data_IF_961033092186
#
_entry.id   IF_961033092186
#
_cell.length_a   1.000
_cell.length_b   1.000
_cell.length_c   1.000
_cell.angle_alpha   90.00
_cell.angle_beta   90.00
_cell.angle_gamma   90.00
#
_symmetry.space_group_name_H-M   'P 1'
#
loop_
_entity.id
_entity.type
_entity.pdbx_description
1 polymer ?
#
# COMPACT_ATOMS: atom_id res chain seq x y z
N UNK A 1 30.19 -29.72 -22.51
CA UNK A 1 30.83 -28.36 -22.65
C UNK A 1 29.00 -27.57 -22.22
N UNK A 2 28.14 -28.47 -23.19
CA UNK A 2 26.63 -28.00 -23.59
C UNK A 2 25.61 -27.94 -22.59
N UNK A 3 26.01 -29.15 -21.54
CA UNK A 3 24.75 -29.07 -20.19
C UNK A 3 25.08 -28.11 -19.42
N UNK A 4 26.03 -26.93 -18.95
CA UNK A 4 25.47 -26.13 -17.86
C UNK A 4 25.28 -24.61 -19.09
N UNK A 5 25.54 -24.76 -20.16
CA UNK A 5 24.90 -23.76 -21.16
C UNK A 5 23.46 -23.74 -21.19
N UNK A 6 23.52 -25.09 -21.16
CA UNK A 6 21.68 -25.47 -21.17
C UNK A 6 20.77 -25.03 -19.81
N UNK A 7 21.73 -25.57 -19.18
CA UNK A 7 21.59 -25.21 -17.19
C UNK A 7 20.95 -23.62 -17.26
N UNK A 8 21.79 -23.10 -17.74
CA UNK A 8 22.17 -21.49 -17.40
C UNK A 8 21.10 -20.55 -18.13
N UNK A 9 20.89 -21.01 -19.72
CA UNK A 9 19.64 -20.84 -20.55
C UNK A 9 18.32 -20.70 -19.48
N UNK A 10 18.09 -21.73 -19.40
CA UNK A 10 16.86 -22.41 -18.41
C UNK A 10 16.61 -21.92 -17.12
N UNK A 11 17.67 -21.39 -16.61
CA UNK A 11 17.66 -20.36 -15.44
C UNK A 11 16.95 -19.05 -15.92
N UNK A 12 17.54 -18.41 -16.88
CA UNK A 12 17.75 -17.19 -17.17
C UNK A 12 15.73 -17.32 -17.88
N UNK A 13 15.41 -17.79 -18.61
CA UNK A 13 14.01 -18.44 -18.90
C UNK A 13 13.12 -18.43 -17.58
N UNK A 14 13.29 -19.10 -17.15
CA UNK A 14 12.56 -19.09 -15.65
C UNK A 14 12.66 -18.11 -14.71
N UNK A 15 13.85 -16.88 -14.97
CA UNK A 15 13.27 -15.84 -14.59
C UNK A 15 12.71 -14.40 -15.33
N UNK A 16 12.82 -14.70 -16.62
CA UNK A 16 11.94 -14.09 -17.28
C UNK A 16 10.15 -14.43 -17.16
N UNK A 17 10.18 -15.78 -17.19
CA UNK A 17 8.63 -15.87 -16.65
C UNK A 17 8.19 -16.16 -15.54
N UNK A 18 8.62 -15.64 -14.90
CA UNK A 18 8.34 -14.90 -12.98
C UNK A 18 7.88 -13.73 -13.60
N UNK A 19 8.86 -13.16 -14.13
CA UNK A 19 9.21 -11.80 -14.10
C UNK A 19 7.42 -11.12 -14.68
N UNK A 20 7.22 -11.81 -15.43
CA UNK A 20 6.41 -11.83 -16.54
C UNK A 20 4.77 -12.24 -15.99
N UNK A 21 4.73 -13.14 -14.81
CA UNK A 21 4.02 -13.73 -14.50
C UNK A 21 3.37 -12.50 -13.19
N UNK A 22 4.48 -12.22 -12.53
CA UNK A 22 4.39 -11.14 -11.61
C UNK A 22 3.85 -9.90 -12.25
N UNK A 23 4.10 -9.45 -13.76
CA UNK A 23 3.72 -8.10 -13.91
C UNK A 23 2.35 -8.38 -14.42
N UNK A 24 1.59 -9.29 -14.58
CA UNK A 24 0.48 -9.57 -15.24
C UNK A 24 -0.35 -10.46 -14.20
N UNK A 25 -0.05 -10.52 -12.51
CA UNK A 25 -0.94 -10.70 -11.56
C UNK A 25 -1.91 -9.96 -11.35
N UNK A 26 -3.36 -10.05 -10.85
CA UNK A 26 -3.88 -9.62 -10.20
C UNK A 26 -4.25 -9.50 -8.62
N UNK A 27 -3.40 -8.66 -8.40
CA UNK A 27 -3.09 -8.40 -7.13
C UNK A 27 -3.76 -7.82 -6.11
N UNK A 28 -4.25 -8.29 -4.95
CA UNK A 28 -5.31 -8.24 -4.28
C UNK A 28 -4.81 -8.19 -2.78
N UNK A 29 -3.54 -8.09 -2.24
CA UNK A 29 -2.72 -8.01 -1.22
C UNK A 29 -1.77 -6.47 -1.79
N UNK A 30 -1.81 -5.51 -0.66
CA UNK A 30 -0.58 -4.34 -0.67
C UNK A 30 0.64 -4.53 -1.21
N UNK A 31 1.11 -5.96 -0.55
CA UNK A 31 2.38 -6.38 -1.04
C UNK A 31 2.54 -6.73 -2.40
N UNK A 32 1.71 -7.74 -3.04
CA UNK A 32 1.54 -8.03 -4.22
C UNK A 32 1.72 -6.52 -5.46
N UNK A 33 0.81 -5.85 -4.92
CA UNK A 33 0.44 -4.43 -6.10
C UNK A 33 1.87 -4.24 -6.08
N UNK A 34 3.37 -4.06 -5.29
CA UNK A 34 4.11 -3.18 -5.11
C UNK A 34 5.03 -4.27 -5.75
N UNK A 35 4.63 -5.72 -5.79
CA UNK A 35 5.69 -6.76 -6.50
C UNK A 35 5.70 -6.46 -7.93
N UNK A 36 4.19 -6.66 -8.24
CA UNK A 36 3.58 -6.58 -10.00
C UNK A 36 3.93 -5.21 -10.31
N UNK A 37 3.89 -3.77 -9.49
CA UNK A 37 4.16 -2.37 -9.83
C UNK A 37 5.64 -2.64 -9.84
N UNK A 38 6.70 -2.55 -9.41
CA UNK A 38 8.38 -3.51 -9.70
C UNK A 38 8.58 -4.11 -10.95
N UNK A 39 7.84 -5.32 -11.06
CA UNK A 39 7.85 -6.29 -12.41
C UNK A 39 7.19 -5.02 -13.29
N UNK A 40 6.43 -4.35 -13.42
CA UNK A 40 6.00 -3.60 -14.63
C UNK A 40 7.04 -2.83 -14.79
N UNK A 41 7.65 -1.78 -14.51
CA UNK A 41 8.50 -0.84 -13.86
C UNK A 41 9.77 -1.60 -14.64
N UNK A 42 10.43 -2.37 -14.65
CA UNK A 42 11.38 -3.44 -15.02
C UNK A 42 11.47 -3.45 -15.95
N UNK A 43 10.17 -4.23 -17.09
CA UNK A 43 9.50 -4.01 -18.18
C UNK A 43 9.98 -2.76 -18.71
N UNK A 44 9.22 -1.40 -18.51
CA UNK A 44 9.32 -0.15 -18.46
C UNK A 44 10.22 0.67 -18.69
N UNK A 45 11.07 0.71 -17.68
CA UNK A 45 12.53 0.85 -17.63
C UNK A 45 13.85 0.63 -18.73
N UNK A 46 13.44 0.11 -19.57
CA UNK A 46 14.26 -0.59 -20.81
C UNK A 46 15.74 -0.81 -20.05
N UNK A 47 15.75 -1.19 -18.81
CA UNK A 47 17.28 -1.32 -17.76
C UNK A 47 18.36 -2.32 -18.51
N UNK A 48 19.57 -1.76 -18.96
CA UNK A 48 20.49 -2.86 -19.50
C UNK A 48 20.18 -4.46 -18.69
N UNK A 49 19.64 -4.60 -17.68
CA UNK A 49 19.46 -5.96 -16.82
C UNK A 49 18.55 -6.72 -17.79
N UNK A 50 17.69 -6.40 -18.23
CA UNK A 50 16.49 -7.03 -19.40
C UNK A 50 16.92 -7.44 -20.51
N UNK A 51 18.49 -6.64 -21.24
CA UNK A 51 18.79 -7.57 -22.25
C UNK A 51 19.67 -8.33 -22.07
N UNK A 52 20.20 -7.89 -20.87
CA UNK A 52 21.22 -9.30 -20.54
C UNK A 52 20.60 -10.46 -20.07
N UNK A 53 19.45 -10.20 -19.54
CA UNK A 53 18.91 -11.71 -19.12
C UNK A 53 18.18 -12.22 -20.47
N UNK A 54 17.65 -11.30 -21.50
CA UNK A 54 17.40 -12.23 -22.93
C UNK A 54 18.59 -12.91 -23.96
N UNK A 55 19.66 -11.88 -23.61
CA UNK A 55 20.53 -12.47 -24.48
C UNK A 55 21.25 -14.01 -23.37
N UNK A 56 21.14 -14.04 -22.24
CA UNK A 56 21.85 -15.33 -21.48
C UNK A 56 20.39 -16.07 -21.62
N UNK A 57 19.57 -15.96 -22.02
CA UNK A 57 18.28 -16.78 -22.40
C UNK A 57 18.13 -17.21 -24.00
N UNK A 58 19.20 -16.83 -24.44
CA UNK A 58 18.59 -16.95 -26.31
C UNK A 58 17.52 -16.21 -26.69
N UNK A 59 16.93 -15.90 -25.85
CA UNK A 59 15.98 -15.00 -26.41
C UNK A 59 16.30 -13.66 -26.72
N UNK A 60 15.14 -13.73 -28.35
CA UNK A 60 15.16 -11.88 -28.95
C UNK A 60 14.94 -10.70 -27.90
N UNK A 61 15.61 -9.69 -27.41
CA UNK A 61 14.68 -8.78 -26.27
C UNK A 61 14.22 -8.09 -26.85
N UNK A 62 13.68 -7.79 -28.29
CA UNK A 62 12.73 -6.61 -28.67
C UNK A 62 11.47 -7.42 -29.05
N UNK A 63 11.29 -8.54 -29.02
CA UNK A 63 10.14 -9.55 -29.68
C UNK A 63 9.87 -9.81 -28.13
N UNK A 64 10.58 -10.09 -26.95
CA UNK A 64 9.90 -10.16 -25.49
C UNK A 64 9.35 -9.20 -25.01
N UNK A 65 10.44 -7.92 -25.34
CA UNK A 65 10.06 -6.28 -24.51
C UNK A 65 8.64 -6.05 -25.32
N UNK A 66 7.79 -6.26 -26.52
CA UNK A 66 6.74 -5.85 -27.24
C UNK A 66 5.60 -6.57 -26.50
N UNK A 67 5.66 -7.85 -26.08
CA UNK A 67 5.03 -8.84 -26.43
C UNK A 67 4.27 -8.70 -24.58
N UNK A 68 5.31 -8.44 -23.73
CA UNK A 68 4.95 -8.21 -22.48
C UNK A 68 4.85 -7.11 -21.99
N UNK A 69 4.85 -5.96 -22.55
CA UNK A 69 4.31 -4.49 -22.92
C UNK A 69 3.17 -4.45 -23.70
N UNK A 70 2.38 -5.40 -24.14
CA UNK A 70 1.23 -5.64 -24.69
C UNK A 70 0.75 -6.47 -23.66
N UNK A 71 0.83 -7.23 -23.10
CA UNK A 71 0.09 -8.23 -22.04
C UNK A 71 0.29 -7.27 -20.40
N UNK A 72 1.02 -6.76 -20.08
CA UNK A 72 1.07 -5.38 -19.12
C UNK A 72 -0.15 -4.61 -19.04
N UNK A 73 0.01 -4.17 -20.37
CA UNK A 73 -1.02 -2.48 -20.46
C UNK A 73 -2.49 -3.49 -21.00
N UNK A 74 -2.79 -4.54 -21.07
CA UNK A 74 -3.99 -5.41 -20.75
C UNK A 74 -4.37 -6.12 -19.24
N UNK A 75 -4.01 -6.11 -18.66
CA UNK A 75 -3.74 -6.17 -17.26
C UNK A 75 -4.08 -5.11 -16.19
N UNK A 76 -3.27 -3.95 -16.98
CA UNK A 76 -3.55 -2.45 -16.25
C UNK A 76 -4.85 -1.85 -16.63
N UNK A 77 -5.07 -2.45 -17.70
CA UNK A 77 -7.11 -1.85 -18.15
C UNK A 77 -7.49 -3.23 -17.42
N UNK A 78 -7.42 -3.96 -16.90
CA UNK A 78 -8.12 -5.36 -16.51
C UNK A 78 -8.36 -4.36 -14.65
N UNK A 79 -7.31 -4.46 -14.23
CA UNK A 79 -7.04 -3.36 -12.79
C UNK A 79 -7.57 -1.70 -12.83
N UNK A 80 -7.36 -1.43 -13.46
CA UNK A 80 -8.18 -0.08 -13.78
C UNK A 80 -10.00 -0.20 -14.03
N UNK A 81 -10.34 -1.31 -14.55
CA UNK A 81 -11.67 -1.34 -13.87
C UNK A 81 -11.92 -2.01 -12.44
N UNK A 82 -11.26 -2.44 -12.01
CA UNK A 82 -11.17 -3.43 -10.51
C UNK A 82 -10.94 -2.30 -9.51
N UNK A 83 -10.56 -1.69 -9.76
CA UNK A 83 -9.31 -0.37 -8.99
C UNK A 83 -9.79 0.81 -9.17
N UNK A 84 -11.26 1.16 -8.74
CA UNK A 84 -11.91 2.22 -8.27
C UNK A 84 -11.43 3.65 -7.57
N UNK A 85 -9.82 2.79 -7.16
CA UNK A 85 -8.73 3.89 -6.62
C UNK A 85 -7.80 3.60 -7.61
N UNK A 86 -8.24 4.33 -9.26
CA UNK A 86 -7.25 5.05 -9.96
C UNK A 86 -6.97 6.28 -9.31
N UNK A 87 -5.57 6.30 -8.83
CA UNK A 87 -4.73 7.42 -9.03
C UNK A 87 -4.85 8.79 -9.63
N UNK A 88 -6.21 8.86 -10.19
CA UNK A 88 -6.84 9.67 -10.26
C UNK A 88 -6.75 11.21 -9.44
N UNK A 89 -5.48 12.07 -9.79
CA UNK A 89 -5.34 13.01 -9.08
C UNK A 89 -6.38 13.72 -8.67
N UNK A 90 -6.18 13.31 -6.94
CA UNK A 90 -7.87 14.05 -6.58
C UNK A 90 -7.55 15.89 -6.98
N UNK A 91 -8.58 16.01 -7.67
CA UNK A 91 -8.53 17.40 -8.21
C UNK A 91 -8.50 18.07 -6.92
N UNK A 92 -7.86 19.08 -6.74
CA UNK A 92 -7.45 19.32 -5.60
C UNK A 92 -8.96 20.79 -5.93
N UNK A 93 -10.33 20.11 -5.18
CA UNK A 93 -11.20 21.31 -5.36
C UNK A 93 -11.22 22.47 -4.36
N UNK A 94 -11.44 23.63 -5.91
CA UNK A 94 -11.39 24.87 -5.50
C UNK A 94 -12.24 25.73 -5.44
N UNK A 95 -11.97 26.55 -4.48
CA UNK A 95 -12.70 27.69 -3.24
C UNK A 95 -12.33 29.23 -4.30
N UNK A 96 -13.46 29.38 -4.51
CA UNK A 96 -13.73 30.93 -4.98
C UNK A 96 -14.24 31.90 -3.64
N UNK A 97 -13.03 33.13 -3.67
CA UNK A 97 -13.42 33.89 -2.44
C UNK A 97 -12.95 34.89 -2.42
N UNK A 98 -13.66 36.41 -2.17
CA UNK A 98 -13.15 37.45 -2.61
C UNK A 98 -12.34 37.68 -3.64
N UNK A 99 -13.18 36.65 -5.11
CA UNK A 99 -12.55 37.20 -6.25
C UNK A 99 -11.53 36.31 -6.59
N UNK A 100 -10.85 35.26 -5.62
CA UNK A 100 -9.95 34.18 -5.85
C UNK A 100 -10.16 33.26 -6.10
N UNK A 101 -10.23 32.13 -6.86
CA UNK A 101 -10.31 30.84 -7.43
C UNK A 101 -9.04 29.91 -6.90
N UNK A 102 -8.56 29.43 -5.89
CA UNK A 102 -7.53 28.94 -5.29
C UNK A 102 -7.97 27.48 -4.88
N UNK A 103 -7.17 26.21 -5.12
CA UNK A 103 -7.29 24.95 -4.79
C UNK A 103 -7.35 25.18 -3.04
N UNK A 104 -7.93 24.05 -1.94
CA UNK A 104 -8.07 24.02 -0.91
C UNK A 104 -6.89 23.59 0.15
N UNK A 105 -5.31 23.01 -1.02
CA UNK A 105 -4.16 23.53 -0.03
C UNK A 105 -3.64 24.53 0.07
N UNK A 106 -3.89 25.40 -1.03
CA UNK A 106 -3.42 26.60 -1.21
C UNK A 106 -4.16 28.21 -0.47
N UNK A 107 -5.19 27.70 -0.13
CA UNK A 107 -6.23 28.19 0.92
C UNK A 107 -5.91 27.42 2.75
N UNK A 108 -5.66 26.62 2.77
CA UNK A 108 -4.60 26.03 3.89
C UNK A 108 -3.70 26.99 3.91
N UNK A 109 -3.04 27.08 3.58
CA UNK A 109 -1.82 27.89 3.48
C UNK A 109 -2.13 29.37 3.72
N UNK A 110 -2.76 30.02 3.13
CA UNK A 110 -3.71 31.38 3.03
C UNK A 110 -4.10 32.08 4.51
N UNK A 111 -5.02 30.72 5.00
CA UNK A 111 -5.53 31.32 6.17
C UNK A 111 -5.38 30.46 7.22
N UNK A 112 -4.48 29.41 7.34
CA UNK A 112 -3.84 28.59 8.03
C UNK A 112 -5.17 27.70 9.26
N UNK A 113 -6.12 27.24 8.03
CA UNK A 113 -6.99 26.87 8.72
C UNK A 113 -6.56 25.07 7.77
N UNK A 114 -6.54 24.02 8.53
CA UNK A 114 -6.10 22.47 8.39
C UNK A 114 -6.63 22.18 7.11
N UNK A 115 -6.44 21.42 5.94
CA UNK A 115 -6.39 20.61 5.16
C UNK A 115 -8.02 19.84 5.48
N UNK A 116 -7.79 19.28 6.32
CA UNK A 116 -8.96 18.25 7.08
C UNK A 116 -10.51 19.09 7.27
N UNK A 117 -9.89 19.95 7.79
CA UNK A 117 -11.05 21.17 8.30
C UNK A 117 -11.75 21.48 7.49
N UNK A 118 -11.07 22.07 6.34
CA UNK A 118 -12.21 22.56 5.15
C UNK A 118 -12.54 21.61 4.39
N UNK A 119 -12.16 20.43 4.32
CA UNK A 119 -12.35 18.88 3.59
C UNK A 119 -13.84 18.67 4.08
N UNK A 120 -13.76 18.70 5.80
CA UNK A 120 -15.10 18.89 6.57
C UNK A 120 -16.17 19.69 6.33
N UNK A 121 -15.50 21.04 6.66
CA UNK A 121 -16.42 22.35 6.28
C UNK A 121 -17.63 22.36 4.81
N UNK A 122 -16.54 21.55 3.23
CA UNK A 122 -17.18 21.30 2.20
C UNK A 122 -18.01 20.12 2.25
N UNK A 123 -18.11 18.80 3.13
CA UNK A 123 -18.69 18.13 3.17
C UNK A 123 -19.91 17.99 3.65
N UNK A 124 -20.07 19.20 4.93
CA UNK A 124 -20.82 19.65 5.29
C UNK A 124 -21.61 20.83 4.63
N UNK A 125 -21.31 21.24 3.64
CA UNK A 125 -22.45 22.34 2.59
C UNK A 125 -22.01 23.58 2.89
N UNK A 126 -20.36 23.93 3.50
CA UNK A 126 -20.39 25.44 3.49
C UNK A 126 -20.02 25.84 2.42
N UNK A 127 -20.66 26.96 2.32
CA UNK A 127 -19.83 28.03 1.43
C UNK A 127 -18.47 28.20 1.59
N UNK A 128 -17.83 28.91 0.53
CA UNK A 128 -16.24 29.26 0.93
C UNK A 128 -16.32 30.39 1.37
N UNK A 129 -16.82 31.30 1.51
CA UNK A 129 -16.85 32.38 2.69
C UNK A 129 -16.29 31.71 4.11
N UNK A 130 -17.70 31.27 4.61
CA UNK A 130 -17.97 30.63 6.12
C UNK A 130 -17.12 29.73 5.76
N UNK A 131 -16.09 29.16 5.38
CA UNK A 131 -15.54 27.83 5.39
C UNK A 131 -14.07 28.39 5.53
N UNK A 132 -13.75 29.54 5.33
CA UNK A 132 -12.44 30.49 5.51
C UNK A 132 -12.30 31.00 6.77
N UNK A 133 -13.52 31.88 6.52
CA UNK A 133 -13.46 33.14 7.70
C UNK A 133 -13.85 32.46 9.11
N UNK A 134 -14.52 31.02 9.12
CA UNK A 134 -14.97 30.58 10.59
C UNK A 134 -13.44 30.65 11.76
N UNK A 135 -12.79 30.58 12.62
CA UNK A 135 -11.89 30.22 13.38
C UNK A 135 -12.44 28.85 13.69
N UNK A 136 -11.84 28.09 13.99
CA UNK A 136 -11.73 26.53 14.11
C UNK A 136 -11.07 26.37 15.77
N UNK A 137 -12.20 25.56 16.19
CA UNK A 137 -12.05 25.53 17.67
C UNK A 137 -10.94 24.35 17.92
N UNK A 138 -9.71 24.65 19.17
CA UNK A 138 -8.68 23.60 18.82
C UNK A 138 -9.59 22.28 19.23
N UNK A 139 -8.98 21.21 18.99
CA UNK A 139 -9.59 19.54 19.14
C UNK A 139 -8.91 19.96 20.80
N UNK A 140 -10.05 19.23 21.59
CA UNK A 140 -9.45 18.83 22.88
C UNK A 140 -8.63 17.62 22.79
N UNK A 141 -7.00 17.72 23.46
CA UNK A 141 -6.30 16.44 23.01
C UNK A 141 -6.70 15.53 24.42
N UNK A 142 -7.83 14.41 24.30
CA UNK A 142 -7.78 13.66 25.46
C UNK A 142 -6.68 13.09 25.45
N UNK A 143 -6.45 13.59 26.65
CA UNK A 143 -5.25 12.77 27.75
C UNK A 143 -4.92 10.94 27.77
N UNK A 144 -4.32 10.42 26.78
CA UNK A 144 -4.59 8.66 27.01
C UNK A 144 -4.46 8.67 28.31
N UNK A 145 -5.45 7.87 28.41
CA UNK A 145 -6.62 6.92 29.99
C UNK A 145 -7.78 7.67 30.32
N UNK A 146 -8.01 8.53 29.39
CA UNK A 146 -9.81 9.62 30.01
C UNK A 146 -10.88 8.55 29.12
N UNK A 147 -10.98 7.34 29.46
CA UNK A 147 -11.96 6.18 29.80
C UNK A 147 -13.01 6.21 30.41
N UNK A 148 -13.46 7.43 30.72
CA UNK A 148 -14.77 7.23 31.63
C UNK A 148 -15.69 6.18 31.75
N UNK A 149 -15.30 4.99 30.80
CA UNK A 149 -16.83 3.78 30.46
C UNK A 149 -16.15 2.97 30.67
N UNK A 150 -15.01 2.61 30.84
CA UNK A 150 -14.87 1.13 31.33
C UNK A 150 -15.43 0.47 32.80
N UNK A 151 -16.54 0.09 32.20
CA UNK A 151 -17.35 -1.03 33.38
C UNK A 151 -16.08 -1.67 34.07
N UNK A 152 -16.55 -1.46 34.98
CA UNK A 152 -15.76 -2.26 36.43
C UNK A 152 -16.33 -4.07 35.91
N UNK A 153 -15.13 -4.77 34.83
CA UNK A 153 -15.27 -6.26 34.47
C UNK A 153 -15.88 -7.12 35.84
N UNK A 154 -16.81 -6.97 36.21
CA UNK A 154 -16.88 -8.11 37.09
C UNK A 154 -16.59 -9.38 36.50
N UNK A 155 -15.57 -9.99 36.18
CA UNK A 155 -14.86 -11.63 35.98
C UNK A 155 -15.43 -11.97 34.78
N UNK A 156 -13.47 -12.07 34.34
CA UNK A 156 -13.65 -13.92 33.40
C UNK A 156 -12.52 -14.00 34.01
N UNK A 157 -12.52 -15.17 34.78
CA UNK A 157 -11.53 -15.87 35.59
C UNK A 157 -10.23 -16.32 34.78
N UNK A 158 -9.12 -15.12 34.94
CA UNK A 158 -8.28 -15.64 34.63
C UNK A 158 -7.05 -15.39 35.73
N UNK A 159 -6.56 -16.24 36.50
CA UNK A 159 -5.14 -15.96 36.95
C UNK A 159 -5.05 -15.13 38.55
N UNK A 160 -6.24 -15.46 39.23
CA UNK A 160 -5.61 -15.43 40.73
C UNK A 160 -5.99 -16.38 41.85
N UNK A 161 -5.18 -17.26 41.66
CA UNK A 161 -4.90 -18.24 43.09
C UNK A 161 -3.39 -18.96 42.68
N UNK A 162 -2.87 -19.01 43.96
CA UNK A 162 -1.64 -18.98 44.52
C UNK A 162 -1.21 -20.29 44.04
N UNK A 163 0.34 -20.43 43.74
CA UNK A 163 1.40 -21.44 43.34
C UNK A 163 1.22 -22.54 44.97
N UNK A 164 0.76 -23.28 44.68
CA UNK A 164 0.56 -23.94 45.02
C UNK A 164 0.59 -25.30 44.51
N UNK A 165 1.99 -25.77 44.44
CA UNK A 165 2.48 -26.97 44.08
C UNK A 165 2.52 -27.85 44.72
N UNK A 166 2.43 -29.17 45.14
CA UNK A 166 2.24 -29.79 45.86
C UNK A 166 3.79 -30.77 45.83
N UNK A 167 4.75 -30.98 46.71
CA UNK A 167 6.04 -31.58 46.47
C UNK A 167 6.27 -32.72 46.05
N UNK A 168 5.96 -33.04 44.74
CA UNK A 168 6.35 -34.32 44.23
C UNK A 168 7.70 -34.91 44.23
N UNK A 169 7.86 -35.69 44.90
CA UNK A 169 9.57 -36.32 45.43
C UNK A 169 9.85 -37.55 44.36
N UNK A 170 10.53 -37.08 43.21
CA UNK A 170 10.49 -38.40 42.31
C UNK A 170 11.39 -39.65 42.75
N UNK A 171 11.24 -40.54 43.13
CA UNK A 171 12.47 -41.76 43.71
C UNK A 171 13.26 -42.36 42.55
N UNK A 172 14.52 -42.03 42.72
CA UNK A 172 15.18 -42.43 41.42
C UNK A 172 15.26 -44.41 41.50
N UNK A 173 15.30 -45.12 41.08
CA UNK A 173 15.43 -46.40 40.94
C UNK A 173 16.08 -46.75 39.72
N UNK A 174 17.58 -46.68 40.76
CA UNK A 174 18.82 -47.03 39.90
C UNK A 174 18.45 -48.43 39.29
N UNK A 175 19.06 -48.84 38.30
CA UNK A 175 19.36 -49.73 37.64
C UNK A 175 20.95 -50.32 37.57
#
# INVERSE_FOLDING_TARGET
MDDEALRMRALWAAVLLQAITDATANPVASTEVLATARARDWFKGNATDFREVCEAAGLDPVRIHREALDRIAEAEARDGVMTGRGLGRSEHRTFTFNGRTLPLPAWSRETGIGLTQLHYRHRQGWSAERALTTPVKPRRKKKPGDVKNFQEYTGTGAGSLAQDRPKMEFPCHDL
#
